data_IF_749082998617
#
_entry.id   IF_749082998617
#
_cell.length_a   1.000
_cell.length_b   1.000
_cell.length_c   1.000
_cell.angle_alpha   90.00
_cell.angle_beta   90.00
_cell.angle_gamma   90.00
#
_symmetry.space_group_name_H-M   'P 1'
#
loop_
_entity.id
_entity.type
_entity.pdbx_description
1 polymer ?
#
# COMPACT_ATOMS: atom_id res chain seq x y z
N UNK A 1 91.67 5.85 -17.44
CA UNK A 1 91.05 5.48 -16.27
C UNK A 1 92.17 5.80 -14.85
N UNK A 2 91.53 7.09 -13.98
CA UNK A 2 91.58 6.73 -12.66
C UNK A 2 89.58 6.70 -12.26
N UNK A 3 89.56 6.39 -11.01
CA UNK A 3 90.21 6.24 -9.22
C UNK A 3 89.21 7.00 -8.40
N UNK A 4 89.01 6.24 -7.78
CA UNK A 4 88.41 6.89 -6.41
C UNK A 4 86.83 6.81 -5.46
N UNK A 5 86.38 6.68 -4.45
CA UNK A 5 85.41 6.58 -4.03
C UNK A 5 84.95 7.37 -2.79
N UNK A 6 83.69 8.33 -2.92
CA UNK A 6 83.07 7.47 -1.72
C UNK A 6 81.40 7.97 -1.47
N UNK A 7 80.74 6.70 -0.74
CA UNK A 7 79.09 6.80 -0.48
C UNK A 7 78.97 8.13 0.67
N UNK A 8 77.60 8.59 -0.12
CA UNK A 8 77.01 9.68 0.92
C UNK A 8 75.69 9.40 1.40
N UNK A 9 75.28 9.44 2.28
CA UNK A 9 74.19 8.61 3.15
C UNK A 9 73.26 9.65 3.51
N UNK A 10 71.63 9.30 3.58
CA UNK A 10 70.60 9.98 4.09
C UNK A 10 70.42 11.12 3.75
N UNK A 11 69.60 11.21 2.94
CA UNK A 11 68.56 12.49 2.51
C UNK A 11 67.06 12.02 2.34
N UNK A 12 66.28 12.52 3.25
CA UNK A 12 65.21 11.87 3.53
C UNK A 12 64.41 12.66 2.58
N UNK A 13 63.67 11.56 1.71
CA UNK A 13 62.44 12.00 0.57
C UNK A 13 61.22 12.04 1.50
N UNK A 14 60.72 13.34 1.41
CA UNK A 14 59.42 13.71 1.80
C UNK A 14 58.01 12.69 1.43
N UNK A 15 57.28 12.61 2.51
CA UNK A 15 56.07 11.72 1.54
C UNK A 15 55.42 12.93 0.69
N UNK A 16 55.75 12.14 -0.62
CA UNK A 16 54.29 12.84 -1.50
C UNK A 16 53.21 12.31 -0.65
N UNK A 17 52.11 13.23 -1.15
CA UNK A 17 50.87 13.03 -0.55
C UNK A 17 50.02 11.75 -1.63
N UNK A 18 49.42 10.70 -0.71
CA UNK A 18 48.67 9.43 -1.20
C UNK A 18 47.83 10.23 -2.72
N UNK A 19 48.57 10.13 -4.13
CA UNK A 19 47.99 9.91 -5.08
C UNK A 19 47.67 8.95 -4.51
N UNK A 20 45.85 7.93 -4.47
CA UNK A 20 45.21 7.01 -4.74
C UNK A 20 46.01 6.77 -6.30
N UNK A 21 46.24 4.98 -6.20
CA UNK A 21 46.26 4.24 -7.32
C UNK A 21 45.32 4.19 -8.24
N UNK A 22 45.42 4.59 -9.40
CA UNK A 22 44.07 4.76 -10.63
C UNK A 22 43.18 3.17 -10.01
N UNK A 23 42.65 3.23 -9.75
CA UNK A 23 41.47 1.70 -9.15
C UNK A 23 41.64 0.78 -10.80
N UNK A 24 42.18 -0.33 -11.22
CA UNK A 24 41.83 -0.94 -11.94
C UNK A 24 40.17 -0.62 -12.40
N UNK A 25 40.30 -0.42 -13.89
CA UNK A 25 38.85 -0.24 -14.67
C UNK A 25 39.18 -1.74 -14.66
N UNK A 26 37.72 -2.81 -14.37
CA UNK A 26 37.73 -3.75 -15.13
C UNK A 26 37.61 -4.28 -16.52
N UNK A 27 38.14 -4.81 -17.19
CA UNK A 27 37.88 -4.81 -18.72
C UNK A 27 36.69 -4.57 -18.97
N UNK A 28 36.21 -3.60 -20.45
CA UNK A 28 34.82 -3.37 -20.87
C UNK A 28 34.38 -4.95 -22.01
N UNK A 29 34.59 -6.02 -21.33
CA UNK A 29 33.56 -6.51 -22.24
C UNK A 29 32.51 -6.46 -21.98
N UNK A 30 31.81 -6.10 -23.22
CA UNK A 30 30.18 -5.81 -22.69
C UNK A 30 29.79 -6.60 -22.83
N UNK A 31 28.81 -6.98 -21.61
CA UNK A 31 28.15 -7.92 -21.21
C UNK A 31 26.82 -8.08 -21.54
N UNK A 32 26.94 -8.48 -22.84
CA UNK A 32 25.27 -7.89 -23.38
C UNK A 32 24.49 -9.29 -23.46
N UNK A 33 23.38 -9.10 -22.40
CA UNK A 33 22.65 -10.35 -22.01
C UNK A 33 21.89 -10.91 -23.23
N UNK A 34 21.68 -12.21 -23.62
CA UNK A 34 20.84 -12.99 -24.71
C UNK A 34 19.59 -12.81 -24.30
N UNK A 35 18.52 -12.92 -25.30
CA UNK A 35 17.07 -12.77 -25.04
C UNK A 35 16.23 -13.58 -24.16
N UNK A 36 16.69 -14.95 -23.78
CA UNK A 36 16.18 -16.00 -22.83
C UNK A 36 16.81 -14.99 -21.47
N UNK A 37 18.35 -14.57 -21.00
CA UNK A 37 18.64 -13.90 -20.26
C UNK A 37 18.04 -12.61 -19.73
N UNK A 38 17.26 -11.68 -20.32
CA UNK A 38 16.56 -10.82 -20.39
C UNK A 38 14.95 -11.11 -20.06
N UNK A 39 14.57 -12.10 -20.74
CA UNK A 39 13.28 -12.59 -20.31
C UNK A 39 12.79 -13.44 -18.98
N UNK A 40 14.07 -14.07 -18.54
CA UNK A 40 14.36 -14.48 -17.36
C UNK A 40 14.58 -13.47 -15.91
N UNK A 41 15.31 -12.30 -16.45
CA UNK A 41 15.30 -11.27 -15.54
C UNK A 41 14.11 -10.06 -15.11
N UNK A 42 12.95 -10.61 -15.63
CA UNK A 42 11.73 -9.53 -15.14
C UNK A 42 11.27 -9.67 -13.83
N UNK A 43 11.65 -10.45 -12.93
CA UNK A 43 11.52 -10.76 -11.48
C UNK A 43 12.56 -9.42 -10.57
N UNK A 44 13.64 -9.78 -11.17
CA UNK A 44 14.49 -8.92 -10.52
C UNK A 44 14.70 -7.09 -11.30
N UNK A 45 14.29 -7.05 -12.24
CA UNK A 45 13.40 -5.54 -13.13
C UNK A 45 12.78 -4.85 -12.23
N UNK A 46 11.41 -5.91 -11.64
CA UNK A 46 10.50 -5.67 -10.53
C UNK A 46 11.05 -4.58 -9.46
N UNK A 47 12.08 -5.70 -8.72
CA UNK A 47 12.66 -5.50 -7.36
C UNK A 47 13.30 -4.41 -7.90
N UNK A 48 14.43 -4.12 -8.80
CA UNK A 48 15.04 -3.15 -9.09
C UNK A 48 14.54 -1.59 -9.30
N UNK A 49 13.63 -1.55 -10.29
CA UNK A 49 12.61 -0.48 -10.95
C UNK A 49 12.75 0.79 -9.87
N UNK A 50 12.39 0.69 -9.03
CA UNK A 50 12.31 1.55 -7.73
C UNK A 50 13.70 2.02 -6.74
N UNK A 51 14.36 0.42 -6.57
CA UNK A 51 15.47 0.64 -5.82
C UNK A 51 16.90 1.30 -7.05
N UNK A 52 16.35 1.23 -8.19
CA UNK A 52 17.88 2.17 -8.56
C UNK A 52 17.72 3.77 -9.12
N UNK A 53 15.84 3.95 -9.03
CA UNK A 53 15.21 4.85 -9.58
C UNK A 53 16.16 6.14 -8.86
N UNK A 54 16.53 7.28 -9.81
CA UNK A 54 16.91 8.37 -9.20
C UNK A 54 16.12 9.35 -8.39
N UNK A 55 14.74 9.46 -8.44
CA UNK A 55 13.78 9.96 -7.92
C UNK A 55 13.88 9.56 -6.24
N UNK A 56 14.01 7.74 -6.01
CA UNK A 56 13.73 7.15 -4.70
C UNK A 56 15.30 7.35 -4.37
N UNK A 57 16.35 7.23 -5.16
CA UNK A 57 18.01 7.27 -4.68
C UNK A 57 17.95 8.65 -3.76
N UNK A 58 17.39 9.95 -4.31
CA UNK A 58 17.36 10.99 -3.46
C UNK A 58 16.86 11.51 -2.17
N UNK A 59 15.85 10.33 -1.95
CA UNK A 59 15.67 9.90 -0.54
C UNK A 59 16.44 9.01 0.71
N UNK A 60 17.11 8.61 0.31
CA UNK A 60 18.16 7.35 0.75
C UNK A 60 19.54 7.64 0.83
N UNK A 61 20.03 6.98 1.85
CA UNK A 61 21.33 7.14 1.89
C UNK A 61 22.21 5.94 2.08
N UNK A 62 21.34 4.96 1.76
CA UNK A 62 22.43 3.67 1.31
C UNK A 62 23.11 3.74 0.29
N UNK A 63 24.42 3.16 0.29
CA UNK A 63 25.31 3.16 -0.54
C UNK A 63 25.10 2.45 -2.09
N UNK A 64 23.60 1.94 -2.23
CA UNK A 64 23.22 1.85 -3.70
C UNK A 64 22.91 3.32 -4.14
N UNK A 65 21.64 3.79 -3.59
CA UNK A 65 21.30 4.75 -3.53
C UNK A 65 21.88 6.62 -3.61
N UNK A 66 23.48 6.22 -2.88
CA UNK A 66 24.59 6.94 -2.80
C UNK A 66 25.13 6.76 -4.47
N UNK A 67 25.59 6.15 -5.14
CA UNK A 67 26.11 5.87 -6.21
C UNK A 67 25.03 6.05 -7.09
N UNK A 68 23.70 5.66 -6.91
CA UNK A 68 23.06 6.76 -8.40
C UNK A 68 22.94 7.92 -8.20
N UNK A 69 22.86 8.31 -7.08
CA UNK A 69 23.21 9.59 -7.30
C UNK A 69 24.53 10.91 -7.62
N UNK A 70 25.42 9.98 -7.24
CA UNK A 70 26.76 10.53 -7.64
C UNK A 70 26.65 10.30 -9.40
N UNK A 71 26.07 9.32 -9.78
CA UNK A 71 26.04 8.93 -11.08
C UNK A 71 25.55 9.79 -12.36
N UNK A 72 23.79 10.46 -11.55
CA UNK A 72 23.25 11.33 -11.80
C UNK A 72 23.34 12.48 -11.92
N UNK A 73 24.42 13.03 -11.13
CA UNK A 73 25.08 14.19 -10.44
C UNK A 73 26.21 14.70 -11.91
N UNK A 74 26.83 13.68 -11.79
CA UNK A 74 27.91 13.60 -12.42
C UNK A 74 27.57 13.53 -14.44
N UNK A 75 26.92 12.72 -14.79
CA UNK A 75 26.07 12.50 -15.97
C UNK A 75 26.94 11.24 -16.37
N UNK A 76 26.99 10.63 -15.47
CA UNK A 76 27.95 9.00 -15.99
C UNK A 76 26.97 7.92 -15.68
N UNK A 77 27.37 6.73 -16.74
CA UNK A 77 26.53 5.81 -16.58
C UNK A 77 26.90 4.55 -15.60
N UNK A 78 25.65 4.06 -15.05
CA UNK A 78 26.55 2.93 -13.82
C UNK A 78 26.80 1.53 -14.57
N UNK A 79 28.04 0.84 -14.42
CA UNK A 79 27.93 -0.31 -14.76
C UNK A 79 27.34 -1.77 -13.71
N UNK A 80 26.79 -2.63 -14.13
CA UNK A 80 25.79 -3.74 -13.65
C UNK A 80 26.80 -3.92 -12.39
N UNK A 81 27.91 -4.25 -12.94
CA UNK A 81 29.14 -4.79 -11.61
C UNK A 81 29.28 -3.92 -10.62
N UNK A 82 29.19 -2.50 -10.71
CA UNK A 82 29.12 -1.74 -9.08
C UNK A 82 27.57 -1.97 -8.60
N UNK A 83 26.64 -2.28 -9.38
CA UNK A 83 25.24 -2.41 -8.44
C UNK A 83 25.21 -3.92 -7.85
N UNK A 84 26.18 -4.93 -8.23
CA UNK A 84 26.32 -6.03 -7.91
C UNK A 84 27.09 -6.15 -6.21
N UNK A 85 28.21 -4.98 -6.77
CA UNK A 85 29.41 -4.67 -6.09
C UNK A 85 28.62 -4.18 -4.72
N UNK A 86 27.26 -3.41 -4.68
CA UNK A 86 27.22 -2.56 -4.20
C UNK A 86 26.87 -3.53 -2.47
N UNK A 87 26.71 -2.80 -0.65
CA UNK A 87 26.38 -3.72 -0.23
C UNK A 87 25.11 -3.67 -0.11
N UNK A 88 24.34 -4.39 0.39
CA UNK A 88 22.82 -5.00 0.33
C UNK A 88 22.31 -5.48 -1.11
N UNK A 89 23.02 -5.15 -2.27
CA UNK A 89 22.25 -5.48 -3.51
C UNK A 89 22.34 -7.02 -3.69
N UNK A 90 22.80 -8.37 -3.11
CA UNK A 90 22.78 -9.61 -2.89
C UNK A 90 20.87 -9.78 -2.46
N UNK A 91 20.88 -8.54 -1.04
CA UNK A 91 19.87 -8.98 -0.50
C UNK A 91 18.57 -8.52 -1.31
N UNK A 92 18.35 -7.99 -3.04
CA UNK A 92 17.59 -7.70 -3.66
C UNK A 92 17.82 -8.49 -5.03
N UNK A 93 18.53 -9.61 -4.91
CA UNK A 93 18.50 -10.54 -5.70
C UNK A 93 19.37 -10.52 -7.44
N UNK A 94 20.51 -9.80 -6.73
CA UNK A 94 21.93 -9.17 -7.50
C UNK A 94 22.89 -9.92 -7.29
N UNK A 95 23.07 -10.80 -7.55
CA UNK A 95 23.70 -11.83 -7.36
C UNK A 95 24.98 -12.22 -8.77
N UNK A 96 24.68 -11.87 -10.08
CA UNK A 96 25.12 -11.98 -11.28
C UNK A 96 25.45 -10.51 -12.01
N UNK A 97 26.24 -10.34 -12.49
CA UNK A 97 26.50 -8.77 -13.49
C UNK A 97 25.70 -8.96 -14.38
N UNK A 98 25.29 -10.35 -15.09
CA UNK A 98 24.68 -10.55 -16.27
C UNK A 98 22.89 -10.68 -15.90
N UNK A 99 22.71 -11.09 -14.64
CA UNK A 99 21.36 -10.79 -14.44
C UNK A 99 20.65 -9.41 -14.07
N UNK A 100 21.60 -8.84 -13.55
CA UNK A 100 21.90 -7.41 -13.29
C UNK A 100 21.75 -6.51 -14.64
N UNK A 101 23.07 -6.76 -15.64
CA UNK A 101 22.73 -6.18 -16.94
C UNK A 101 20.96 -6.71 -17.59
N UNK A 102 20.86 -7.84 -17.39
CA UNK A 102 19.24 -8.20 -18.62
C UNK A 102 18.13 -7.12 -17.65
N UNK A 103 18.16 -7.37 -16.11
CA UNK A 103 17.10 -6.53 -15.45
C UNK A 103 17.22 -5.04 -16.19
N UNK A 104 18.04 -4.04 -15.49
CA UNK A 104 18.31 -3.05 -16.63
C UNK A 104 17.97 -2.47 -17.87
N UNK A 105 17.81 -4.00 -18.64
CA UNK A 105 17.39 -3.88 -20.38
C UNK A 105 15.53 -3.25 -20.20
N UNK A 106 15.11 -4.28 -19.26
CA UNK A 106 13.72 -4.08 -18.68
C UNK A 106 13.29 -2.44 -18.73
N UNK A 107 14.64 -2.08 -17.56
CA UNK A 107 14.16 -0.44 -17.16
C UNK A 107 14.61 0.50 -17.94
N UNK A 108 15.48 0.58 -18.71
CA UNK A 108 15.76 1.61 -20.40
C UNK A 108 14.59 1.94 -20.94
N UNK A 109 13.52 1.43 -21.17
CA UNK A 109 12.38 1.98 -21.88
C UNK A 109 11.46 3.18 -21.14
N UNK A 110 11.38 3.26 -19.44
CA UNK A 110 11.15 3.49 -18.43
C UNK A 110 11.72 5.19 -18.72
N UNK A 111 13.12 5.16 -18.84
CA UNK A 111 13.77 6.24 -18.94
C UNK A 111 14.59 6.69 -17.72
N UNK A 112 14.04 5.58 -16.61
CA UNK A 112 14.59 6.03 -15.84
C UNK A 112 15.81 5.40 -15.05
N UNK A 113 16.73 4.45 -15.71
CA UNK A 113 17.79 4.21 -15.80
C UNK A 113 18.34 4.00 -17.07
N UNK A 114 19.11 4.88 -17.58
CA UNK A 114 19.73 4.60 -18.96
C UNK A 114 20.98 3.68 -18.68
N UNK A 115 20.77 2.45 -19.40
CA UNK A 115 22.12 1.28 -19.26
C UNK A 115 22.99 1.90 -20.32
N UNK A 116 24.07 2.94 -19.96
CA UNK A 116 24.41 4.04 -20.87
C UNK A 116 23.94 5.17 -21.15
N UNK A 117 24.19 6.49 -21.14
CA UNK A 117 23.78 7.66 -21.38
C UNK A 117 23.59 8.60 -20.05
N UNK A 118 23.80 9.84 -20.26
CA UNK A 118 23.47 10.88 -19.26
C UNK A 118 22.23 11.17 -18.52
N UNK A 119 22.00 11.13 -17.21
CA UNK A 119 21.39 11.82 -16.46
C UNK A 119 20.78 12.95 -16.96
N UNK A 120 19.94 13.50 -17.52
CA UNK A 120 18.99 14.78 -17.73
C UNK A 120 19.05 15.34 -16.92
N UNK A 121 19.09 17.06 -16.44
CA UNK A 121 18.86 17.83 -15.38
C UNK A 121 17.52 17.21 -15.31
N UNK A 122 17.23 17.99 -13.64
CA UNK A 122 15.94 16.77 -13.04
C UNK A 122 14.80 18.18 -13.73
N UNK A 123 13.91 17.71 -14.61
CA UNK A 123 12.42 18.54 -14.96
C UNK A 123 12.04 18.11 -13.45
N UNK A 124 11.41 18.90 -12.48
CA UNK A 124 10.25 18.41 -11.55
C UNK A 124 9.43 17.66 -11.45
N UNK A 125 10.00 16.20 -11.02
CA UNK A 125 8.59 15.20 -11.23
C UNK A 125 7.36 15.12 -10.60
N UNK A 126 6.66 14.74 -11.49
CA UNK A 126 5.03 15.11 -11.29
C UNK A 126 4.79 13.71 -10.56
N UNK A 127 3.65 13.87 -9.91
CA UNK A 127 3.20 12.60 -9.44
C UNK A 127 1.48 12.29 -9.64
N UNK A 128 1.22 11.58 -9.78
CA UNK A 128 -0.36 11.39 -10.29
C UNK A 128 -0.81 9.79 -9.83
N UNK A 129 -1.84 9.47 -9.46
CA UNK A 129 -2.65 8.81 -9.09
C UNK A 129 -3.60 7.94 -10.29
N UNK A 130 -3.13 6.63 -10.49
CA UNK A 130 -3.48 6.25 -11.79
C UNK A 130 -4.30 4.80 -10.56
N UNK A 131 -5.10 4.19 -11.47
CA UNK A 131 -6.07 4.07 -11.47
C UNK A 131 -6.74 2.48 -12.26
N UNK A 132 -6.59 1.58 -11.99
CA UNK A 132 -6.88 0.13 -13.25
C UNK A 132 -5.96 0.59 -14.25
N UNK A 133 -4.64 0.42 -14.44
CA UNK A 133 -3.63 -0.03 -15.33
C UNK A 133 -3.35 -1.38 -15.84
N UNK A 134 -3.77 -1.86 -14.81
CA UNK A 134 -3.38 -3.53 -15.21
C UNK A 134 -5.26 -4.18 -14.38
N UNK A 135 -5.01 -5.67 -14.94
CA UNK A 135 -6.14 -6.10 -14.46
C UNK A 135 -6.36 -6.63 -12.90
N UNK A 136 -5.40 -7.30 -12.84
CA UNK A 136 -4.91 -7.93 -11.63
C UNK A 136 -3.74 -7.09 -10.61
N UNK A 137 -3.61 -6.92 -8.95
CA UNK A 137 -2.82 -6.56 -8.27
C UNK A 137 -1.53 -6.99 -9.39
N UNK A 138 -0.60 -5.95 -9.47
CA UNK A 138 1.09 -6.27 -10.00
C UNK A 138 1.75 -5.54 -9.55
N UNK A 139 3.06 -5.90 -9.80
CA UNK A 139 4.28 -5.12 -9.52
C UNK A 139 4.47 -3.83 -10.47
N UNK A 140 5.90 -3.13 -10.02
CA UNK A 140 5.99 -1.79 -10.21
C UNK A 140 6.10 -2.10 -11.29
N UNK A 141 6.90 -2.49 -12.09
CA UNK A 141 7.62 -2.42 -13.42
C UNK A 141 6.18 -2.83 -14.22
N UNK A 142 5.20 -3.98 -14.16
CA UNK A 142 4.48 -4.08 -15.02
C UNK A 142 3.31 -2.99 -14.78
N UNK A 143 3.34 -2.50 -14.06
CA UNK A 143 2.60 -0.98 -14.57
C UNK A 143 3.00 0.10 -14.94
N UNK A 144 4.28 0.05 -14.78
CA UNK A 144 4.99 0.87 -15.35
C UNK A 144 5.38 0.86 -17.46
N UNK A 145 5.43 0.03 -17.24
CA UNK A 145 4.97 -0.75 -19.05
C UNK A 145 3.66 -0.81 -19.68
N UNK A 146 3.09 -1.10 -18.81
CA UNK A 146 1.39 -1.11 -19.21
C UNK A 146 1.31 0.93 -19.43
N UNK A 147 1.31 1.77 -18.61
CA UNK A 147 1.63 3.16 -18.75
C UNK A 147 2.39 3.80 -20.05
N UNK A 148 3.78 3.35 -20.07
CA UNK A 148 4.39 3.56 -20.83
C UNK A 148 3.71 3.31 -22.71
N UNK A 149 3.43 2.05 -22.41
CA UNK A 149 2.30 2.00 -23.68
C UNK A 149 0.88 2.51 -24.30
N UNK A 150 0.39 3.22 -22.67
CA UNK A 150 -0.28 4.23 -22.85
C UNK A 150 0.06 5.23 -23.61
N UNK A 151 1.14 6.05 -22.90
CA UNK A 151 1.65 7.56 -23.00
C UNK A 151 2.16 7.19 -24.01
N UNK A 152 3.04 6.41 -24.98
CA UNK A 152 2.95 6.19 -26.38
C UNK A 152 1.62 6.11 -27.11
N UNK A 153 0.98 5.45 -27.28
CA UNK A 153 -0.34 5.59 -28.01
C UNK A 153 -0.68 7.09 -28.20
N UNK A 154 -0.53 8.06 -26.93
CA UNK A 154 -1.38 9.35 -26.59
C UNK A 154 -0.79 10.26 -27.36
N UNK A 155 -1.43 11.28 -28.03
CA UNK A 155 -0.86 12.12 -28.65
C UNK A 155 0.05 13.25 -27.54
N UNK A 156 1.53 13.85 -27.75
CA UNK A 156 2.40 14.47 -27.24
C UNK A 156 2.01 15.73 -27.29
N UNK A 157 2.30 16.82 -26.72
CA UNK A 157 2.67 18.02 -27.34
C UNK A 157 3.75 17.90 -27.10
N UNK A 158 5.15 17.74 -26.44
CA UNK A 158 6.19 17.88 -27.11
C UNK A 158 7.17 16.44 -27.02
N UNK A 159 7.40 15.99 -28.47
CA UNK A 159 8.08 14.73 -28.71
C UNK A 159 9.46 14.26 -27.97
N UNK A 160 9.45 14.36 -26.72
CA UNK A 160 10.37 13.62 -25.75
C UNK A 160 10.31 12.56 -25.27
N UNK A 161 10.84 11.28 -24.85
CA UNK A 161 10.59 10.15 -24.24
C UNK A 161 9.69 10.11 -23.01
N UNK A 162 9.18 9.84 -22.94
CA UNK A 162 7.85 10.18 -21.57
C UNK A 162 8.72 9.04 -20.48
N UNK A 163 8.92 9.36 -19.29
CA UNK A 163 10.03 8.75 -18.31
C UNK A 163 9.02 8.56 -16.95
N UNK A 164 9.02 7.10 -16.16
CA UNK A 164 8.50 7.15 -14.94
C UNK A 164 9.50 6.71 -14.07
N UNK A 165 9.82 7.82 -13.21
CA UNK A 165 10.70 7.59 -12.38
C UNK A 165 9.84 6.40 -11.18
N UNK A 166 8.89 6.32 -10.43
CA UNK A 166 8.67 5.71 -9.68
C UNK A 166 7.31 5.05 -9.80
N UNK A 167 6.97 3.93 -9.16
CA UNK A 167 5.38 3.56 -8.79
C UNK A 167 5.29 2.75 -7.63
N UNK A 168 4.53 3.25 -6.65
CA UNK A 168 4.20 3.16 -5.42
C UNK A 168 2.90 2.82 -5.02
N UNK A 169 2.21 2.09 -4.05
CA UNK A 169 0.66 1.81 -3.37
C UNK A 169 0.35 3.39 -3.32
N UNK A 170 -0.61 3.71 -3.50
CA UNK A 170 -1.98 4.38 -2.49
C UNK A 170 -1.59 4.80 -0.88
N UNK A 171 -1.34 6.09 -0.38
CA UNK A 171 -1.77 6.01 0.73
C UNK A 171 -2.59 6.92 1.26
N UNK A 172 -2.65 7.33 1.88
CA UNK A 172 -3.85 8.42 2.64
C UNK A 172 -3.54 9.46 2.27
N UNK A 173 -2.64 9.98 2.13
CA UNK A 173 -1.73 11.39 1.89
C UNK A 173 -0.94 11.59 0.66
N UNK A 174 -1.17 10.05 -0.21
CA UNK A 174 -0.10 10.05 -1.23
C UNK A 174 1.87 10.48 -1.18
N UNK A 175 1.51 10.05 0.12
CA UNK A 175 3.17 10.26 0.50
C UNK A 175 3.85 8.95 -0.10
N UNK A 176 5.26 8.79 -0.42
CA UNK A 176 5.50 7.50 -1.07
C UNK A 176 6.55 6.79 0.43
N UNK A 177 6.36 5.83 0.84
CA UNK A 177 6.45 4.84 1.92
C UNK A 177 8.44 5.44 1.48
N UNK A 178 9.01 5.11 2.92
CA UNK A 178 10.29 5.41 3.55
C UNK A 178 11.21 4.49 2.36
N UNK A 179 10.86 3.47 1.88
CA UNK A 179 11.35 2.27 1.12
C UNK A 179 10.47 1.91 0.09
N UNK A 180 11.49 1.19 -0.88
CA UNK A 180 10.73 0.58 -1.96
C UNK A 180 10.12 -0.43 -2.56
N UNK A 181 8.47 -0.36 -2.25
CA UNK A 181 7.40 -1.23 -2.24
C UNK A 181 7.95 -2.24 -3.05
N UNK A 182 8.20 -3.15 -2.75
CA UNK A 182 7.76 -4.82 -3.20
C UNK A 182 6.48 -5.43 -3.63
N UNK A 183 5.75 -4.96 -3.02
CA UNK A 183 4.43 -5.83 -2.66
C UNK A 183 3.48 -5.41 -4.12
N UNK A 184 2.52 -6.49 -4.76
CA UNK A 184 1.60 -6.17 -5.69
C UNK A 184 0.85 -4.99 -5.45
N UNK A 185 0.50 -4.11 -6.65
CA UNK A 185 -1.19 -3.01 -6.50
C UNK A 185 -1.68 -3.05 -7.49
N UNK A 186 -3.11 -2.51 -7.63
CA UNK A 186 -3.59 -2.23 -8.36
C UNK A 186 -3.89 -0.78 -9.33
N UNK A 187 -3.65 0.01 -7.50
CA UNK A 187 -4.00 1.26 -8.18
C UNK A 187 -2.64 1.64 -7.44
N UNK A 188 -1.84 2.71 -8.12
CA UNK A 188 -0.81 3.34 -7.52
C UNK A 188 -0.47 5.03 -8.00
N UNK A 189 0.54 5.35 -6.85
CA UNK A 189 1.01 6.55 -7.30
C UNK A 189 1.86 6.42 -8.33
N UNK A 190 2.40 7.09 -9.30
CA UNK A 190 3.35 6.97 -10.02
C UNK A 190 3.88 8.74 -10.37
N UNK A 191 5.27 8.27 -10.38
CA UNK A 191 6.17 9.34 -10.03
C UNK A 191 6.48 9.63 -11.81
N UNK A 192 6.43 10.85 -12.42
CA UNK A 192 6.65 11.05 -14.02
C UNK A 192 7.48 11.90 -14.30
N UNK A 193 7.99 12.32 -15.51
CA UNK A 193 8.10 13.89 -15.92
C UNK A 193 6.42 14.72 -16.54
N UNK A 194 7.08 15.76 -16.43
CA UNK A 194 5.56 16.70 -16.26
C UNK A 194 4.90 16.32 -17.81
N UNK A 195 5.46 16.03 -18.67
CA UNK A 195 5.23 16.20 -19.86
C UNK A 195 4.23 14.56 -19.72
N UNK A 196 4.51 13.85 -19.66
CA UNK A 196 3.68 12.56 -19.36
C UNK A 196 2.82 12.94 -18.33
N UNK A 197 2.68 13.35 -17.51
CA UNK A 197 1.96 14.00 -15.98
C UNK A 197 0.72 14.81 -16.68
N UNK A 198 1.02 15.50 -17.62
CA UNK A 198 0.39 16.18 -18.23
C UNK A 198 -0.74 15.60 -19.28
N UNK A 199 0.14 15.02 -19.94
CA UNK A 199 -0.39 13.83 -20.65
C UNK A 199 -1.54 12.66 -20.12
N UNK A 200 -1.03 12.29 -19.33
CA UNK A 200 -2.24 11.37 -18.65
C UNK A 200 -3.13 11.99 -18.08
N UNK A 201 -3.07 13.14 -17.38
CA UNK A 201 -4.20 13.69 -16.69
C UNK A 201 -5.05 14.48 -17.48
N UNK A 202 -4.63 15.01 -19.04
CA UNK A 202 -5.39 15.26 -20.32
C UNK A 202 -6.25 14.15 -20.82
N UNK A 203 -5.82 13.55 -20.93
CA UNK A 203 -6.28 12.24 -21.94
C UNK A 203 -6.91 11.86 -21.32
N UNK A 204 -6.78 10.75 -19.99
CA UNK A 204 -6.82 9.39 -19.23
C UNK A 204 -7.44 10.12 -17.55
N UNK A 205 -7.84 11.82 -17.64
CA UNK A 205 -8.25 12.19 -16.46
C UNK A 205 -9.67 11.54 -15.58
N UNK A 206 -9.89 11.59 -14.71
CA UNK A 206 -11.19 11.18 -14.17
C UNK A 206 -12.53 11.45 -14.67
N UNK A 207 -12.60 12.85 -14.71
CA UNK A 207 -13.76 13.30 -15.83
C UNK A 207 -13.50 13.37 -17.59
N UNK A 208 -12.44 13.04 -17.81
CA UNK A 208 -12.30 13.27 -19.02
C UNK A 208 -13.00 12.21 -20.29
N UNK A 209 -13.89 12.70 -20.95
CA UNK A 209 -14.56 12.05 -21.98
C UNK A 209 -13.56 11.10 -23.28
N UNK A 210 -13.96 9.80 -23.42
CA UNK A 210 -12.82 9.49 -23.90
C UNK A 210 -13.02 9.09 -25.57
N UNK A 211 -13.90 9.89 -25.87
CA UNK A 211 -14.25 10.45 -27.73
C UNK A 211 -12.99 9.97 -28.71
N UNK A 212 -12.00 10.70 -28.28
CA UNK A 212 -10.84 10.92 -28.77
C UNK A 212 -10.02 9.33 -29.27
N UNK A 213 -10.62 8.31 -28.18
CA UNK A 213 -9.73 6.44 -28.22
C UNK A 213 -10.11 5.95 -29.78
N UNK A 214 -9.36 5.35 -30.71
CA UNK A 214 -9.56 4.98 -31.31
C UNK A 214 -10.99 3.62 -31.49
N UNK A 215 -11.28 3.27 -32.41
CA UNK A 215 -12.63 1.89 -32.15
C UNK A 215 -11.74 0.73 -32.03
N UNK A 216 -10.68 0.78 -32.66
CA UNK A 216 -9.04 -0.16 -32.26
C UNK A 216 -7.97 0.08 -31.92
N UNK A 217 -7.91 -0.13 -30.55
CA UNK A 217 -6.74 -0.13 -29.82
C UNK A 217 -5.58 -0.83 -29.77
N UNK A 218 -3.77 -0.84 -29.58
CA UNK A 218 -3.25 -1.86 -29.49
C UNK A 218 -3.68 -2.92 -28.40
N UNK A 219 -3.10 -3.90 -28.51
CA UNK A 219 -3.03 -5.12 -27.52
C UNK A 219 -2.75 -4.97 -26.20
N UNK A 220 -1.26 -3.76 -26.26
CA UNK A 220 -0.79 -3.46 -24.96
C UNK A 220 -1.35 -2.75 -24.30
N UNK A 221 -2.35 -1.41 -24.57
CA UNK A 221 -3.14 -0.27 -24.29
C UNK A 221 -4.66 -0.71 -24.22
N UNK A 222 -5.30 -1.93 -24.67
CA UNK A 222 -6.66 -2.49 -24.61
C UNK A 222 -7.33 -2.54 -23.26
N UNK A 223 -6.22 -3.41 -21.97
CA UNK A 223 -6.44 -3.07 -20.69
C UNK A 223 -6.96 -1.95 -20.05
N UNK A 224 -5.81 -1.32 -20.61
CA UNK A 224 -6.02 0.17 -19.46
C UNK A 224 -7.90 0.80 -20.16
N UNK A 225 -7.97 0.75 -21.49
CA UNK A 225 -8.77 1.16 -22.42
C UNK A 225 -9.86 0.48 -21.48
N UNK A 226 -10.24 -0.62 -21.54
CA UNK A 226 -11.36 -1.69 -21.25
C UNK A 226 -11.93 -1.35 -19.84
N UNK A 227 -10.67 -1.55 -19.20
CA UNK A 227 -10.95 -1.01 -17.73
C UNK A 227 -10.64 0.10 -17.01
N UNK A 228 -11.31 1.00 -17.98
CA UNK A 228 -11.14 2.57 -18.19
C UNK A 228 -10.42 3.23 -16.30
N UNK A 229 -8.61 3.12 -17.51
CA UNK A 229 -7.71 3.62 -16.75
C UNK A 229 -8.17 4.94 -16.54
N UNK A 230 -7.83 5.35 -15.32
CA UNK A 230 -8.22 6.75 -14.88
C UNK A 230 -6.78 7.11 -13.50
N UNK A 231 -6.95 8.59 -14.28
CA UNK A 231 -5.57 9.06 -13.56
C UNK A 231 -6.42 11.11 -13.13
N UNK A 232 -5.70 10.87 -11.68
CA UNK A 232 -5.55 12.20 -11.07
C UNK A 232 -4.28 12.43 -10.41
N UNK A 233 -4.20 13.95 -10.74
CA UNK A 233 -2.95 14.74 -10.19
C UNK A 233 -2.90 14.61 -8.98
N UNK A 234 -1.68 14.79 -7.90
CA UNK A 234 -1.56 14.50 -6.56
C UNK A 234 -2.01 15.44 -5.83
N UNK A 235 -2.41 16.89 -6.17
CA UNK A 235 -3.31 17.99 -5.95
C UNK A 235 -4.21 17.73 -5.45
N UNK A 236 -5.16 17.11 -6.63
CA UNK A 236 -6.71 16.99 -6.44
C UNK A 236 -6.63 15.68 -5.53
N UNK A 237 -6.17 14.45 -5.71
CA UNK A 237 -6.15 13.60 -4.88
C UNK A 237 -6.75 14.23 -3.19
N UNK A 238 -5.39 15.20 -2.83
CA UNK A 238 -5.39 15.62 -1.62
C UNK A 238 -6.70 15.98 -1.51
N UNK A 239 -6.95 16.99 -2.57
CA UNK A 239 -8.50 17.61 -1.82
C UNK A 239 -9.69 16.80 -1.97
N UNK A 240 -9.77 15.85 -2.61
CA UNK A 240 -10.33 14.83 -2.14
C UNK A 240 -10.81 14.01 -0.87
N UNK A 241 -8.92 13.30 -0.68
CA UNK A 241 -9.19 13.34 0.59
C UNK A 241 -9.26 13.92 2.08
N UNK A 242 -9.42 14.99 1.78
CA UNK A 242 -9.80 16.08 2.65
C UNK A 242 -11.46 16.16 2.21
N UNK A 243 -12.35 16.45 1.61
CA UNK A 243 -13.24 15.99 1.07
C UNK A 243 -13.84 14.49 2.06
N UNK A 244 -13.60 13.88 1.34
CA UNK A 244 -13.85 12.39 2.04
C UNK A 244 -13.46 12.25 3.90
N UNK A 245 -12.75 12.85 3.99
CA UNK A 245 -12.32 12.82 6.23
C UNK A 245 -13.32 13.94 6.12
N UNK A 246 -13.92 14.87 5.43
CA UNK A 246 -14.91 15.75 6.50
C UNK A 246 -15.83 15.11 6.09
N UNK A 247 -16.29 14.45 4.85
CA UNK A 247 -17.96 14.16 5.26
C UNK A 247 -17.63 12.64 5.52
N UNK A 248 -16.75 11.91 5.78
CA UNK A 248 -16.77 11.11 7.16
C UNK A 248 -17.00 11.10 8.39
N UNK A 249 -16.50 12.48 8.88
CA UNK A 249 -16.89 12.67 9.90
C UNK A 249 -18.57 13.11 10.20
N UNK A 250 -19.12 13.85 9.11
CA UNK A 250 -20.05 14.08 9.65
C UNK A 250 -21.50 13.40 9.30
N UNK A 251 -20.83 12.39 8.64
CA UNK A 251 -21.73 10.97 8.65
C UNK A 251 -21.59 9.79 10.09
N UNK A 252 -20.61 10.28 10.27
CA UNK A 252 -20.28 9.34 11.61
C UNK A 252 -21.15 10.12 13.01
N UNK A 253 -20.79 11.59 12.98
CA UNK A 253 -21.57 12.11 13.91
C UNK A 253 -23.48 11.99 13.47
N UNK A 254 -23.62 12.12 12.53
CA UNK A 254 -25.15 11.71 11.64
C UNK A 254 -25.48 10.54 12.58
N UNK A 255 -24.74 9.46 11.88
CA UNK A 255 -25.35 8.23 12.63
C UNK A 255 -24.90 7.81 14.33
N UNK A 256 -23.99 8.63 15.07
CA UNK A 256 -24.15 8.90 16.34
C UNK A 256 -25.21 9.69 16.59
N UNK A 257 -25.30 10.23 16.61
CA UNK A 257 -26.82 11.15 17.04
C UNK A 257 -28.33 10.54 16.83
N UNK A 258 -28.24 9.60 15.87
CA UNK A 258 -29.41 9.37 15.23
C UNK A 258 -29.40 7.96 16.52
N UNK A 259 -28.45 7.48 16.35
CA UNK A 259 -28.22 6.26 17.53
C UNK A 259 -28.65 6.64 18.91
N UNK A 260 -28.01 7.66 19.31
CA UNK A 260 -28.87 8.64 20.52
C UNK A 260 -30.07 8.62 21.34
N UNK A 261 -30.83 9.37 19.63
CA UNK A 261 -32.21 9.55 19.79
C UNK A 261 -32.61 8.18 19.69
N UNK A 262 -32.40 6.76 18.91
CA UNK A 262 -33.47 5.80 19.14
C UNK A 262 -33.26 5.08 20.52
N UNK A 263 -31.74 5.06 21.27
CA UNK A 263 -31.58 5.09 22.54
C UNK A 263 -32.30 5.80 23.47
N UNK A 264 -32.68 6.77 23.32
CA UNK A 264 -33.88 8.29 24.33
C UNK A 264 -35.14 7.92 24.09
N UNK A 265 -35.68 7.78 22.89
CA UNK A 265 -36.70 7.13 22.59
C UNK A 265 -37.19 5.40 23.31
N UNK A 266 -36.50 4.46 22.90
CA UNK A 266 -36.64 2.95 23.49
C UNK A 266 -36.53 3.27 25.40
N UNK A 267 -35.45 4.02 25.70
CA UNK A 267 -35.70 4.16 27.72
C UNK A 267 -36.89 5.15 27.85
N UNK A 268 -37.46 6.13 26.75
CA UNK A 268 -39.16 6.36 27.25
C UNK A 268 -39.99 5.24 27.37
N UNK A 269 -39.94 3.99 26.45
CA UNK A 269 -40.29 3.01 26.72
C UNK A 269 -40.07 1.57 27.42
N UNK A 270 -38.85 1.92 28.62
CA UNK A 270 -38.76 0.81 29.47
C UNK A 270 -39.47 1.69 30.85
N UNK A 271 -39.88 3.09 30.98
CA UNK A 271 -40.54 3.84 31.90
C UNK A 271 -41.95 2.95 32.20
N UNK A 272 -42.58 1.85 31.36
CA UNK A 272 -43.88 1.42 31.02
C UNK A 272 -43.24 -0.49 31.11
N UNK A 273 -42.29 -0.77 31.78
CA UNK A 273 -42.33 -2.01 32.43
C UNK A 273 -42.97 -2.39 33.93
N UNK A 274 -44.06 -3.08 33.81
CA UNK A 274 -44.82 -3.60 34.79
C UNK A 274 -44.43 -3.64 36.34
N UNK A 275 -44.82 -2.68 37.14
CA UNK A 275 -44.16 -3.02 38.08
C UNK A 275 -44.65 -3.77 38.71
N UNK A 276 -43.84 -4.45 39.63
CA UNK A 276 -44.42 -5.82 40.56
C UNK A 276 -44.85 -7.18 40.35
N UNK A 277 -44.26 -7.19 38.98
CA UNK A 277 -44.48 -9.01 38.14
C UNK A 277 -43.23 -9.78 38.62
N UNK A 278 -41.88 -9.46 39.54
CA UNK A 278 -40.91 -10.55 39.54
C UNK A 278 -41.59 -10.93 40.98
N UNK A 279 -41.35 -12.18 40.95
CA UNK A 279 -41.86 -12.69 42.42
C UNK A 279 -40.41 -13.67 43.02
N UNK A 280 -39.47 -14.03 43.60
CA UNK A 280 -39.30 -14.67 44.08
C UNK A 280 -38.97 -15.76 45.21
N UNK A 281 -39.09 -17.16 44.64
CA UNK A 281 -39.13 -18.04 45.55
C UNK A 281 -38.31 -19.23 45.75
N UNK A 282 -38.27 -19.68 47.01
CA UNK A 282 -37.45 -20.81 47.45
C UNK A 282 -37.37 -21.82 46.61
N UNK A 283 -36.14 -22.64 46.06
CA UNK A 283 -36.48 -23.61 45.53
C UNK A 283 -37.03 -24.41 46.37
N UNK A 284 -37.97 -25.81 45.54
CA UNK A 284 -38.41 -26.59 46.03
C UNK A 284 -37.47 -27.55 46.16
N UNK A 285 -37.40 -28.68 46.90
CA UNK A 285 -36.31 -29.92 46.54
C UNK A 285 -36.31 -31.43 45.52
N UNK A 286 -37.70 -30.92 45.17
CA UNK A 286 -37.51 -32.06 43.78
C UNK A 286 -37.53 -31.94 42.46
N UNK A 287 -37.84 -30.35 41.93
CA UNK A 287 -37.45 -29.52 40.70
C UNK A 287 -36.27 -29.10 40.04
N UNK A 288 -35.73 -30.11 39.43
CA UNK A 288 -34.67 -29.96 38.75
C UNK A 288 -34.37 -29.13 37.58
N UNK A 289 -35.38 -28.64 37.02
CA UNK A 289 -35.34 -27.77 35.23
C UNK A 289 -35.93 -26.93 35.67
N UNK A 290 -35.98 -25.54 34.83
CA UNK A 290 -36.46 -24.55 34.33
C UNK A 290 -38.24 -25.12 33.93
N UNK A 291 -37.83 -25.83 33.18
CA UNK A 291 -38.94 -26.27 32.42
C UNK A 291 -39.95 -27.14 33.44
N UNK A 292 -39.81 -28.00 34.17
CA UNK A 292 -40.74 -28.70 34.98
C UNK A 292 -40.90 -27.45 36.14
N UNK A 293 -40.05 -26.63 36.42
CA UNK A 293 -40.43 -25.39 37.74
C UNK A 293 -41.51 -24.83 36.83
N UNK A 294 -41.51 -24.15 36.10
CA UNK A 294 -42.54 -23.54 34.92
C UNK A 294 -43.79 -24.16 34.83
N UNK A 295 -43.50 -25.13 34.68
CA UNK A 295 -45.07 -26.27 34.44
C UNK A 295 -45.61 -26.53 36.10
N UNK A 296 -45.10 -26.82 37.23
CA UNK A 296 -45.35 -26.88 38.00
C UNK A 296 -46.11 -25.47 38.67
N UNK A 297 -45.78 -24.08 38.29
CA UNK A 297 -46.10 -22.56 38.51
C UNK A 297 -47.40 -22.79 38.04
N UNK A 298 -47.46 -22.95 36.81
CA UNK A 298 -48.70 -22.86 35.38
C UNK A 298 -49.72 -23.85 35.83
N UNK A 299 -49.38 -24.55 36.74
CA UNK A 299 -50.48 -25.85 37.22
C UNK A 299 -51.75 -24.75 38.26
N UNK A 300 -50.86 -24.46 39.32
CA UNK A 300 -51.48 -23.42 40.62
C UNK A 300 -51.72 -21.86 39.70
N UNK A 301 -51.24 -21.63 38.40
CA UNK A 301 -51.27 -20.12 38.05
C UNK A 301 -51.72 -19.84 36.32
N UNK A 302 -52.91 -20.87 35.67
CA UNK A 302 -52.84 -21.02 34.69
C UNK A 302 -52.75 -19.43 33.82
N UNK A 303 -52.04 -19.35 32.90
CA UNK A 303 -51.16 -18.55 32.02
C UNK A 303 -51.19 -17.35 33.38
N UNK A 304 -50.69 -17.39 33.99
CA UNK A 304 -50.10 -16.49 34.77
C UNK A 304 -48.39 -16.09 35.35
N UNK A 305 -47.96 -16.90 34.50
CA UNK A 305 -46.66 -17.11 34.12
C UNK A 305 -45.79 -17.15 33.14
N UNK A 306 -44.93 -16.13 32.79
CA UNK A 306 -44.54 -15.45 31.63
C UNK A 306 -42.81 -16.19 31.44
N UNK A 307 -42.16 -16.37 32.28
CA UNK A 307 -41.13 -16.72 32.39
C UNK A 307 -40.58 -17.43 33.86
N UNK A 308 -39.50 -18.10 33.83
CA UNK A 308 -38.76 -18.46 35.19
C UNK A 308 -36.79 -18.26 34.99
N UNK A 309 -36.19 -18.26 35.77
CA UNK A 309 -35.14 -18.01 35.57
C UNK A 309 -34.46 -18.44 36.76
N UNK A 310 -33.97 -19.92 36.65
CA UNK A 310 -33.08 -20.47 37.42
C UNK A 310 -31.58 -20.68 37.36
N UNK A 311 -30.54 -20.09 38.20
CA UNK A 311 -29.86 -20.41 37.90
C UNK A 311 -28.90 -21.14 38.85
N UNK A 312 -27.74 -22.26 38.58
CA UNK A 312 -27.17 -23.47 38.93
C UNK A 312 -26.70 -23.24 40.20
N UNK A 313 -27.47 -23.29 40.99
CA UNK A 313 -26.52 -22.72 42.39
C UNK A 313 -26.83 -21.79 43.44
N UNK A 314 -28.43 -20.86 42.96
CA UNK A 314 -28.88 -20.21 43.69
C UNK A 314 -30.21 -21.24 44.66
N UNK A 315 -30.21 -20.77 45.88
CA UNK A 315 -31.32 -21.25 46.64
C UNK A 315 -32.87 -20.63 46.42
N UNK A 316 -32.94 -19.69 45.59
CA UNK A 316 -34.21 -19.49 45.12
C UNK A 316 -34.44 -19.25 43.30
N UNK A 317 -35.76 -18.95 43.00
CA UNK A 317 -35.96 -19.13 41.64
C UNK A 317 -36.94 -17.63 41.25
N UNK A 318 -36.52 -16.82 40.29
CA UNK A 318 -36.73 -16.03 40.05
C UNK A 318 -37.84 -15.93 38.76
N UNK A 319 -39.36 -15.96 38.89
CA UNK A 319 -40.76 -15.96 38.25
C UNK A 319 -41.24 -14.44 37.70
N UNK A 320 -41.09 -14.52 36.32
CA UNK A 320 -41.65 -13.52 36.25
C UNK A 320 -43.19 -13.70 35.77
N UNK A 321 -44.61 -12.93 35.97
CA UNK A 321 -45.80 -12.86 36.12
C UNK A 321 -46.36 -12.18 34.99
N UNK A 322 -47.27 -12.43 34.39
CA UNK A 322 -48.23 -11.54 33.46
C UNK A 322 -48.38 -10.23 34.25
N UNK A 323 -48.70 -10.45 35.18
CA UNK A 323 -49.44 -9.03 35.97
C UNK A 323 -48.98 -9.10 37.18
N UNK A 324 -49.51 -8.10 37.69
CA UNK A 324 -49.10 -7.94 39.46
C UNK A 324 -50.05 -8.77 40.51
N UNK A 325 -50.87 -8.54 39.57
CA UNK A 325 -52.14 -9.61 40.26
C UNK A 325 -51.68 -10.74 40.56
N UNK A 326 -51.35 -11.82 39.30
CA UNK A 326 -50.62 -12.95 39.01
C UNK A 326 -49.64 -13.01 40.17
N UNK A 327 -48.38 -12.14 40.36
CA UNK A 327 -47.71 -12.48 41.31
C UNK A 327 -47.52 -12.54 43.07
N UNK A 328 -48.89 -11.28 43.10
CA UNK A 328 -49.30 -11.29 44.43
C UNK A 328 -49.85 -12.62 44.75
N UNK A 329 -50.95 -13.19 43.41
CA UNK A 329 -51.50 -14.81 43.70
C UNK A 329 -50.54 -15.49 43.65
N UNK A 330 -49.47 -15.62 43.45
CA UNK A 330 -48.47 -16.46 43.59
C UNK A 330 -48.03 -16.72 44.71
N UNK A 331 -47.17 -15.55 45.60
CA UNK A 331 -47.09 -15.25 46.81
C UNK A 331 -47.75 -15.88 47.76
N UNK A 332 -49.01 -15.55 47.82
CA UNK A 332 -49.99 -16.44 48.44
C UNK A 332 -50.23 -17.86 48.57
N UNK A 333 -49.85 -18.73 47.32
CA UNK A 333 -50.14 -19.83 47.12
C UNK A 333 -49.36 -20.55 47.40
N UNK A 334 -48.34 -20.32 47.26
CA UNK A 334 -46.66 -20.41 47.85
C UNK A 334 -46.44 -20.16 49.77
N UNK A 335 -46.76 -19.24 50.26
CA UNK A 335 -46.64 -19.51 51.94
C UNK A 335 -48.08 -19.62 52.46
N UNK A 336 -49.08 -20.17 52.06
CA UNK A 336 -50.43 -20.40 52.47
C UNK A 336 -50.53 -21.99 52.44
#
# INVERSE_FOLDING_TARGET
MPGFVPRSVAGTKRPHAHRCAPQPVPPSASVDPTVEQIEGAAPLAAVLMNWVSPWWCAQRTDPLATMVNDAVKAGTPIHAARIVACAGAHALGCTSVHDVAAALRHLAPLGAVECQVAFHAPCQPSTVFIENAVEHASDALTIATSLLAVLHSTPRPHGGQPRIYAVYPPSEYGTAPAVPPTTCMKHAFVVLDPDAAQTLTRFWGWDTPRDWLPKQVPAAVAHAVYHHLRCLPIHRWKILVDEYIAWHRDLVLQNTEAAKARAARASISLQLYPLHTIVALAMGPHERTQAAYKAALARLLPNGVDYVEMDAGQACVFVRCATGAAAARLVTLTWG
#
